data_IF_246980539018
#
_entry.id   IF_246980539018
#
_cell.length_a   1.000
_cell.length_b   1.000
_cell.length_c   1.000
_cell.angle_alpha   90.00
_cell.angle_beta   90.00
_cell.angle_gamma   90.00
#
_symmetry.space_group_name_H-M   'P 1'
#
loop_
_entity.id
_entity.type
_entity.pdbx_description
1 polymer ?
#
# COMPACT_ATOMS: atom_id res chain seq x y z
N UNK A 1 28.81 -21.85 -0.86
CA UNK A 1 29.22 -22.06 -2.29
C UNK A 1 29.26 -21.51 -3.64
N UNK A 2 30.25 -20.39 -3.37
CA UNK A 2 29.88 -19.21 -4.60
C UNK A 2 30.85 -19.81 -5.83
N UNK A 3 29.71 -19.22 -6.29
CA UNK A 3 30.66 -19.45 -7.73
C UNK A 3 30.63 -17.91 -8.35
N UNK A 4 31.67 -17.39 -8.36
CA UNK A 4 32.78 -16.34 -9.27
C UNK A 4 32.48 -16.74 -10.91
N UNK A 5 31.67 -16.11 -11.95
CA UNK A 5 32.45 -15.92 -13.48
C UNK A 5 31.93 -14.48 -13.75
N UNK A 6 33.36 -13.97 -13.88
CA UNK A 6 33.46 -13.11 -14.59
C UNK A 6 33.82 -13.34 -15.88
N UNK A 7 32.86 -12.66 -17.20
CA UNK A 7 33.55 -12.79 -18.94
C UNK A 7 33.32 -11.45 -19.16
N UNK A 8 34.17 -10.67 -19.81
CA UNK A 8 34.28 -9.64 -20.26
C UNK A 8 33.59 -9.22 -21.43
N UNK A 9 33.75 -7.59 -21.47
CA UNK A 9 33.04 -6.43 -22.19
C UNK A 9 32.68 -6.57 -24.28
N UNK A 10 31.70 -6.43 -24.69
CA UNK A 10 32.10 -4.72 -25.39
C UNK A 10 30.73 -4.64 -26.02
N UNK A 11 30.09 -3.82 -25.82
CA UNK A 11 29.73 -2.26 -25.70
C UNK A 11 28.55 -2.21 -27.03
N UNK A 12 27.84 -1.94 -26.89
CA UNK A 12 26.56 -1.17 -27.30
C UNK A 12 25.75 0.24 -26.85
N UNK A 13 26.47 1.51 -26.40
CA UNK A 13 26.45 2.77 -25.80
C UNK A 13 24.93 3.28 -26.16
N UNK A 14 24.78 3.66 -26.04
CA UNK A 14 23.88 5.03 -26.05
C UNK A 14 23.29 5.95 -24.39
N UNK A 15 24.27 6.17 -23.65
CA UNK A 15 23.67 7.24 -22.48
C UNK A 15 25.21 7.86 -22.05
N UNK A 16 25.55 8.51 -23.31
CA UNK A 16 26.37 10.11 -22.52
C UNK A 16 26.42 11.29 -23.53
N UNK A 17 25.06 12.24 -23.12
CA UNK A 17 25.07 13.14 -23.02
C UNK A 17 25.08 13.94 -22.15
N UNK A 18 24.90 13.94 -21.35
CA UNK A 18 25.02 14.86 -20.21
C UNK A 18 26.73 14.84 -19.16
N UNK A 19 27.28 15.24 -19.93
CA UNK A 19 28.88 15.72 -18.31
C UNK A 19 28.46 17.19 -17.78
N UNK A 20 28.62 17.48 -16.47
CA UNK A 20 28.43 18.13 -15.48
C UNK A 20 27.48 19.31 -15.56
N UNK A 21 26.67 19.18 -14.92
CA UNK A 21 25.54 20.74 -14.86
C UNK A 21 24.93 20.21 -13.12
N UNK A 22 25.09 20.83 -12.10
CA UNK A 22 24.61 21.20 -10.91
C UNK A 22 23.29 20.64 -10.31
N UNK A 23 23.12 19.70 -9.32
CA UNK A 23 21.74 19.44 -8.33
C UNK A 23 20.62 18.97 -9.41
N UNK A 24 20.50 17.83 -10.08
CA UNK A 24 19.43 16.73 -9.94
C UNK A 24 18.31 17.22 -9.73
N UNK A 25 17.43 18.05 -9.31
CA UNK A 25 16.30 17.86 -8.49
C UNK A 25 15.47 16.55 -9.09
N UNK A 26 15.70 15.69 -7.77
CA UNK A 26 14.66 14.37 -8.09
C UNK A 26 13.14 14.60 -8.07
N UNK A 27 12.69 14.55 -9.32
CA UNK A 27 11.16 15.24 -9.06
C UNK A 27 10.36 14.14 -8.26
N UNK A 28 10.65 12.72 -8.55
CA UNK A 28 9.95 11.77 -7.37
C UNK A 28 11.03 10.85 -6.79
N UNK A 29 10.35 9.79 -5.87
CA UNK A 29 11.11 8.63 -5.56
C UNK A 29 9.90 7.36 -5.52
N UNK A 30 10.56 6.49 -6.07
CA UNK A 30 10.19 4.96 -6.10
C UNK A 30 9.96 4.30 -4.53
N UNK A 31 9.00 4.28 -3.88
CA UNK A 31 8.60 3.90 -2.68
C UNK A 31 9.10 2.42 -2.74
N UNK A 32 10.00 1.68 -1.80
CA UNK A 32 10.38 0.34 -2.16
C UNK A 32 10.53 -0.44 -0.29
N UNK A 33 10.87 0.29 -0.01
CA UNK A 33 10.69 -0.42 1.55
C UNK A 33 9.40 -0.53 2.92
N UNK A 34 9.28 -1.43 3.38
CA UNK A 34 8.15 -1.52 4.49
C UNK A 34 8.22 -0.28 5.21
N UNK A 35 9.17 0.70 5.70
CA UNK A 35 9.18 1.71 6.11
C UNK A 35 8.31 2.65 5.62
N UNK A 36 8.91 2.73 3.81
CA UNK A 36 8.43 3.93 3.69
C UNK A 36 6.89 3.53 3.04
N UNK A 37 6.71 2.29 2.94
CA UNK A 37 5.12 1.56 2.78
C UNK A 37 3.91 2.59 3.85
N UNK A 38 4.56 2.09 5.04
CA UNK A 38 3.79 2.86 6.54
C UNK A 38 3.71 4.17 6.69
N UNK A 39 5.31 5.30 5.85
CA UNK A 39 4.94 6.24 5.96
C UNK A 39 3.99 6.77 5.12
N UNK A 40 4.41 6.40 4.33
CA UNK A 40 2.74 6.76 2.57
C UNK A 40 1.78 5.98 3.68
N UNK A 41 1.54 5.32 4.04
CA UNK A 41 0.13 4.90 4.24
C UNK A 41 -0.50 6.08 5.12
N UNK A 42 0.08 6.63 6.60
CA UNK A 42 0.00 7.31 7.18
C UNK A 42 -0.20 8.42 6.56
N UNK A 43 0.71 8.93 5.96
CA UNK A 43 0.27 10.06 4.75
C UNK A 43 -0.97 10.54 4.20
N UNK A 44 -1.33 9.46 3.63
CA UNK A 44 -2.52 9.35 3.02
C UNK A 44 -3.69 9.60 3.55
N UNK A 45 -3.39 8.86 4.57
CA UNK A 45 -4.63 8.79 5.71
C UNK A 45 -4.87 10.23 6.24
N UNK A 46 -3.89 11.07 6.00
CA UNK A 46 -3.69 12.29 7.02
C UNK A 46 -4.34 13.23 5.85
N UNK A 47 -3.77 13.00 4.33
CA UNK A 47 -4.42 13.47 3.43
C UNK A 47 -5.84 13.53 3.13
N UNK A 48 -5.86 12.00 3.10
CA UNK A 48 -7.49 12.11 3.28
C UNK A 48 -8.41 12.83 4.16
N UNK A 49 -7.88 12.83 5.40
CA UNK A 49 -8.98 13.84 6.21
C UNK A 49 -8.67 15.33 5.73
N UNK A 50 -7.31 15.82 5.36
CA UNK A 50 -7.69 17.45 5.23
C UNK A 50 -8.66 17.40 3.53
N UNK A 51 -8.77 16.21 2.91
CA UNK A 51 -9.71 16.52 1.74
C UNK A 51 -11.31 16.37 2.46
N UNK A 52 -11.17 15.25 3.10
CA UNK A 52 -13.02 15.39 4.12
C UNK A 52 -13.24 16.73 4.35
N UNK A 53 -12.25 17.21 5.30
CA UNK A 53 -12.31 18.57 5.78
C UNK A 53 -12.71 19.61 5.28
N UNK A 54 -12.30 19.36 3.88
CA UNK A 54 -11.95 20.70 2.87
C UNK A 54 -13.44 20.26 2.01
N UNK A 55 -14.12 19.41 2.00
CA UNK A 55 -15.43 19.21 1.15
C UNK A 55 -14.76 18.15 -0.06
N UNK A 56 -13.59 17.68 -0.30
CA UNK A 56 -13.59 16.62 -1.21
C UNK A 56 -13.23 15.56 -1.19
N UNK A 57 -14.93 15.36 -1.12
CA UNK A 57 -14.94 13.59 -0.94
C UNK A 57 -14.58 12.57 -1.75
N UNK A 58 -14.64 12.95 -3.01
CA UNK A 58 -14.12 11.60 -3.92
C UNK A 58 -12.36 11.43 -3.70
N UNK A 59 -11.56 12.91 -3.43
CA UNK A 59 -10.37 12.79 -2.91
C UNK A 59 -9.95 12.01 -1.57
N UNK A 60 -10.91 12.49 -0.53
CA UNK A 60 -10.77 11.82 0.44
C UNK A 60 -11.11 10.28 0.26
N UNK A 61 -12.06 9.97 -0.09
CA UNK A 61 -12.44 8.57 -0.01
C UNK A 61 -11.07 7.70 -1.12
N UNK A 62 -10.72 8.62 -1.70
CA UNK A 62 -9.68 7.65 -2.62
C UNK A 62 -8.32 7.42 -1.93
N UNK A 63 -7.98 8.73 -1.51
CA UNK A 63 -6.35 8.37 -0.62
C UNK A 63 -6.65 7.53 0.85
N UNK A 64 -8.25 7.40 1.46
CA UNK A 64 -8.42 7.20 2.20
C UNK A 64 -7.89 5.18 2.35
N UNK A 65 -8.53 4.70 1.09
CA UNK A 65 -8.23 3.15 0.49
C UNK A 65 -6.80 3.18 0.44
N UNK A 66 -6.18 3.90 -0.39
CA UNK A 66 -4.79 3.56 -0.64
C UNK A 66 -3.96 3.76 0.60
N UNK A 67 -4.30 4.35 1.21
CA UNK A 67 -3.58 3.98 3.06
C UNK A 67 -3.78 3.15 3.93
N UNK A 68 -4.90 2.40 3.32
CA UNK A 68 -5.23 0.86 3.61
C UNK A 68 -4.36 -0.55 2.68
N UNK A 69 -4.30 0.07 1.18
CA UNK A 69 -3.20 -0.87 0.85
C UNK A 69 -1.96 -0.57 0.88
N UNK A 70 -1.45 0.59 1.05
CA UNK A 70 0.20 0.75 1.36
C UNK A 70 0.49 -0.37 2.57
N UNK A 71 -0.04 0.29 3.69
CA UNK A 71 -0.32 -0.42 5.07
C UNK A 71 -0.04 -2.34 4.84
N UNK A 72 -1.07 -3.07 3.97
CA UNK A 72 -1.21 -4.19 4.15
C UNK A 72 0.45 -4.61 2.95
N UNK A 73 0.20 -3.68 2.11
CA UNK A 73 1.84 -3.98 1.51
C UNK A 73 2.76 -3.85 2.52
N UNK A 74 3.04 -3.03 3.12
CA UNK A 74 3.87 -3.21 4.11
C UNK A 74 3.92 -4.62 5.15
N UNK A 75 3.07 -4.99 5.20
CA UNK A 75 2.63 -6.29 6.18
C UNK A 75 3.32 -7.46 5.34
N UNK A 76 2.95 -7.45 4.00
CA UNK A 76 3.48 -8.56 2.89
C UNK A 76 4.90 -8.49 2.46
N UNK A 77 5.82 -6.87 2.93
CA UNK A 77 7.43 -6.70 2.87
C UNK A 77 7.45 -7.76 4.15
N UNK A 78 7.18 -7.19 5.54
CA UNK A 78 7.16 -8.09 6.83
C UNK A 78 7.01 -9.71 6.76
N UNK A 79 5.61 -9.77 6.09
CA UNK A 79 6.01 -11.38 6.09
C UNK A 79 7.47 -12.11 5.31
N UNK A 80 7.79 -11.50 3.77
CA UNK A 80 8.84 -12.21 3.20
C UNK A 80 10.03 -11.78 4.15
N UNK A 81 9.93 -10.92 4.75
CA UNK A 81 11.18 -10.82 5.79
C UNK A 81 11.55 -11.82 6.79
N UNK A 82 10.48 -12.61 6.70
CA UNK A 82 10.15 -13.63 7.87
C UNK A 82 11.12 -14.98 7.54
N UNK A 83 11.29 -15.15 6.21
CA UNK A 83 11.46 -16.28 5.36
C UNK A 83 12.73 -16.32 5.00
N UNK A 84 13.68 -16.52 4.66
CA UNK A 84 14.74 -16.74 3.42
C UNK A 84 14.57 -17.85 2.01
N UNK A 85 13.07 -18.31 1.90
CA UNK A 85 12.56 -18.36 0.41
C UNK A 85 12.30 -17.22 -0.41
N UNK A 86 13.01 -17.75 -1.24
CA UNK A 86 12.34 -16.54 -2.54
C UNK A 86 11.28 -17.00 -3.13
N UNK A 87 10.33 -15.97 -3.40
CA UNK A 87 9.12 -16.01 -3.52
C UNK A 87 8.43 -16.48 -4.60
N UNK A 88 7.24 -16.89 -4.73
CA UNK A 88 6.93 -17.72 -6.28
C UNK A 88 6.64 -16.46 -7.22
N UNK A 89 6.41 -16.52 -8.35
CA UNK A 89 6.55 -15.74 -9.28
C UNK A 89 4.89 -14.96 -9.25
N UNK A 90 3.88 -15.85 -8.72
CA UNK A 90 2.52 -15.87 -9.02
C UNK A 90 2.22 -14.77 -7.91
N UNK A 91 2.45 -15.08 -6.53
CA UNK A 91 2.26 -14.00 -5.60
C UNK A 91 3.13 -13.09 -5.94
N UNK A 92 4.70 -13.02 -6.38
CA UNK A 92 5.03 -11.45 -6.68
C UNK A 92 4.11 -10.83 -7.21
N UNK A 93 3.34 -11.05 -8.54
CA UNK A 93 2.69 -10.75 -9.18
C UNK A 93 1.22 -9.93 -8.55
N UNK A 94 0.48 -11.07 -7.96
CA UNK A 94 -0.34 -10.82 -7.25
C UNK A 94 -0.32 -9.40 -6.37
N UNK A 95 1.27 -9.12 -5.42
CA UNK A 95 0.95 -7.98 -4.72
C UNK A 95 0.56 -6.58 -5.81
N UNK A 96 0.56 -6.92 -6.73
CA UNK A 96 0.34 -5.09 -7.72
C UNK A 96 -1.03 -5.34 -8.10
N UNK A 97 -2.02 -6.17 -7.07
CA UNK A 97 -3.53 -6.20 -7.38
C UNK A 97 -3.52 -4.78 -6.30
N UNK A 98 -4.61 -3.95 -6.41
CA UNK A 98 -5.51 -2.80 -5.53
C UNK A 98 -6.67 -3.63 -4.94
N UNK A 99 -6.95 -4.82 -5.07
CA UNK A 99 -7.78 -5.37 -4.04
C UNK A 99 -7.42 -5.66 -2.58
N UNK A 100 -7.95 -5.22 -1.78
CA UNK A 100 -7.55 -5.07 -0.57
C UNK A 100 -7.96 -6.20 0.46
N UNK A 101 -9.18 -7.12 0.17
CA UNK A 101 -9.30 -8.55 0.34
C UNK A 101 -8.32 -9.48 -0.40
N UNK A 102 -7.52 -9.55 -1.64
CA UNK A 102 -6.69 -10.25 -1.70
C UNK A 102 -5.11 -9.78 -1.16
N UNK A 103 -4.88 -8.56 -0.73
CA UNK A 103 -3.96 -8.48 0.04
C UNK A 103 -3.75 -8.59 1.44
N UNK A 104 -4.78 -8.76 2.12
CA UNK A 104 -5.36 -9.46 3.34
C UNK A 104 -4.75 -10.91 3.42
N UNK A 105 -4.58 -11.32 2.04
CA UNK A 105 -4.95 -12.80 1.99
C UNK A 105 -3.03 -12.76 1.59
N UNK A 106 -2.68 -12.26 1.03
CA UNK A 106 -1.09 -12.45 0.76
C UNK A 106 -0.17 -11.43 1.57
N UNK A 107 -0.76 -10.72 2.61
CA UNK A 107 0.04 -10.55 4.27
C UNK A 107 -0.09 -11.61 5.05
N UNK A 108 -0.75 -12.77 5.05
CA UNK A 108 -1.30 -13.99 6.18
C UNK A 108 -2.13 -13.66 6.74
N UNK A 109 -2.36 -12.47 6.87
CA UNK A 109 -3.43 -12.24 7.93
C UNK A 109 -5.32 -12.59 7.91
N UNK A 110 -5.44 -13.22 6.75
CA UNK A 110 -6.83 -13.74 7.43
C UNK A 110 -7.29 -14.78 8.37
N UNK A 111 -6.31 -15.78 8.75
CA UNK A 111 -6.54 -16.24 10.45
C UNK A 111 -6.22 -15.28 11.69
N UNK A 112 -5.31 -13.98 11.55
CA UNK A 112 -5.18 -13.48 12.79
C UNK A 112 -6.63 -12.48 12.27
N UNK A 113 -7.24 -11.97 11.62
CA UNK A 113 -8.43 -11.16 11.08
C UNK A 113 -9.70 -11.87 11.30
N UNK A 114 -9.70 -12.94 11.25
CA UNK A 114 -10.74 -14.06 11.65
C UNK A 114 -10.95 -13.87 13.23
N UNK A 115 -9.88 -14.50 13.82
CA UNK A 115 -9.91 -14.21 15.35
C UNK A 115 -10.16 -13.01 15.57
N UNK A 116 -9.89 -11.81 15.72
CA UNK A 116 -9.73 -10.55 15.87
C UNK A 116 -11.47 -10.34 15.69
N UNK A 117 -12.19 -10.27 14.64
CA UNK A 117 -13.40 -10.50 14.32
C UNK A 117 -14.28 -10.67 15.45
N UNK A 118 -13.91 -12.05 15.26
CA UNK A 118 -15.20 -13.28 16.63
C UNK A 118 -14.83 -12.28 18.28
N UNK A 119 -13.62 -11.51 18.16
CA UNK A 119 -13.61 -11.15 19.27
C UNK A 119 -14.44 -9.62 19.73
N UNK A 120 -14.20 -8.54 18.53
CA UNK A 120 -14.67 -7.20 18.30
C UNK A 120 -15.67 -7.05 17.17
N UNK A 121 -16.98 -7.20 17.19
CA UNK A 121 -17.40 -6.56 16.15
C UNK A 121 -17.90 -5.61 15.74
N UNK A 122 -17.12 -4.42 16.07
CA UNK A 122 -16.84 -2.87 15.62
C UNK A 122 -15.73 -3.35 14.56
N UNK A 123 -14.51 -4.06 14.94
CA UNK A 123 -13.67 -4.26 13.97
C UNK A 123 -14.60 -5.06 12.47
N UNK A 124 -15.11 -5.77 12.64
CA UNK A 124 -15.91 -6.86 11.42
C UNK A 124 -16.72 -6.06 10.80
N UNK A 125 -17.66 -4.64 11.66
CA UNK A 125 -17.88 -4.15 11.03
C UNK A 125 -17.28 -3.00 10.19
N UNK A 126 -16.30 -2.09 10.64
CA UNK A 126 -15.35 -1.59 9.84
C UNK A 126 -14.99 -2.11 8.85
N UNK A 127 -14.00 -3.64 8.78
CA UNK A 127 -13.71 -4.16 7.96
C UNK A 127 -14.26 -4.11 6.53
N UNK A 128 -16.11 -4.72 6.91
CA UNK A 128 -16.71 -4.68 6.11
C UNK A 128 -17.04 -3.28 5.05
N UNK A 129 -16.87 -2.08 6.00
CA UNK A 129 -16.93 -0.82 5.20
C UNK A 129 -15.25 -0.97 4.19
N UNK A 130 -14.29 -1.05 4.63
CA UNK A 130 -13.25 -0.92 3.93
C UNK A 130 -12.73 -1.98 3.34
N UNK A 131 -12.83 -2.73 2.88
CA UNK A 131 -12.99 -4.17 2.16
C UNK A 131 -13.51 -3.82 0.59
N UNK A 132 -14.99 -3.02 0.84
CA UNK A 132 -15.39 -2.63 -0.73
C UNK A 132 -14.62 -2.14 -1.27
N UNK A 133 -13.70 -0.58 -0.75
CA UNK A 133 -12.84 0.16 -1.03
C UNK A 133 -12.57 -0.25 -3.01
N UNK A 134 -13.04 0.28 -3.53
CA UNK A 134 -12.36 0.12 -4.75
C UNK A 134 -11.48 1.70 -5.83
N UNK A 135 -10.32 1.31 -6.10
CA UNK A 135 -9.79 2.81 -7.17
C UNK A 135 -10.45 2.91 -8.34
N UNK A 136 -11.37 2.05 -8.78
CA UNK A 136 -12.38 2.12 -10.03
C UNK A 136 -13.78 3.46 -9.49
N UNK A 137 -13.35 3.58 -8.72
CA UNK A 137 -14.31 5.05 -7.96
C UNK A 137 -12.99 6.38 -8.15
N UNK A 138 -12.56 6.17 -8.72
CA UNK A 138 -11.76 7.54 -9.37
C UNK A 138 -12.62 7.83 -10.35
N UNK A 139 -13.71 7.51 -11.41
CA UNK A 139 -14.42 7.44 -12.29
C UNK A 139 -16.41 7.73 -12.08
N UNK A 140 -16.00 7.90 -10.63
CA UNK A 140 -17.44 8.15 -10.23
C UNK A 140 -17.51 9.40 -8.72
N UNK A 141 -18.56 10.01 -8.42
CA UNK A 141 -18.60 11.09 -7.69
C UNK A 141 -18.82 10.30 -6.16
N UNK A 142 -17.83 10.48 -5.23
CA UNK A 142 -18.33 9.94 -4.00
C UNK A 142 -19.12 10.60 -3.05
N UNK A 143 -20.29 9.94 -2.90
CA UNK A 143 -20.83 11.17 -1.84
C UNK A 143 -20.16 11.45 -0.09
N UNK A 144 -20.71 12.43 0.23
CA UNK A 144 -19.73 13.14 1.89
C UNK A 144 -20.21 11.54 2.71
N UNK A 145 -20.94 10.98 2.61
CA UNK A 145 -21.72 9.65 3.95
C UNK A 145 -20.72 8.47 3.24
N UNK A 146 -20.52 8.24 1.97
CA UNK A 146 -19.39 7.35 1.96
C UNK A 146 -18.21 7.31 2.00
N UNK A 147 -17.47 8.78 1.63
CA UNK A 147 -16.20 9.42 1.99
C UNK A 147 -15.64 8.95 3.29
N UNK A 148 -16.79 9.76 4.39
CA UNK A 148 -16.83 9.97 5.85
C UNK A 148 -16.95 8.38 5.93
N UNK A 149 -17.93 7.84 5.83
CA UNK A 149 -17.82 6.32 6.54
C UNK A 149 -16.72 5.62 6.47
N UNK A 150 -15.84 5.33 4.54
CA UNK A 150 -15.15 4.62 4.35
C UNK A 150 -13.81 5.21 5.71
N UNK A 151 -13.33 6.55 5.62
CA UNK A 151 -12.80 7.09 6.84
C UNK A 151 -12.74 6.67 7.85
N UNK A 152 -13.86 6.73 8.35
CA UNK A 152 -14.33 6.20 10.35
C UNK A 152 -13.63 5.02 10.42
N UNK A 153 -14.40 4.06 9.56
CA UNK A 153 -14.15 2.21 9.32
C UNK A 153 -12.18 2.73 9.44
N UNK A 154 -11.68 3.14 8.79
CA UNK A 154 -10.00 3.09 8.99
C UNK A 154 -9.24 3.47 9.96
N UNK A 155 -9.65 5.36 10.56
CA UNK A 155 -9.19 5.89 11.64
C UNK A 155 -9.75 5.37 12.86
N UNK A 156 -11.09 4.82 13.13
CA UNK A 156 -11.13 4.00 14.37
C UNK A 156 -10.06 2.96 14.82
N UNK A 157 -9.41 2.64 13.76
CA UNK A 157 -8.66 1.50 14.07
C UNK A 157 -7.35 1.34 13.94
N UNK A 158 -6.89 2.19 13.40
CA UNK A 158 -5.13 2.22 13.57
C UNK A 158 -4.43 2.31 14.41
N UNK A 159 -4.68 1.97 15.88
CA UNK A 159 -3.76 1.92 16.55
C UNK A 159 -3.33 0.26 17.08
N UNK A 160 -4.07 -0.34 16.25
CA UNK A 160 -4.05 -2.23 16.88
C UNK A 160 -3.67 -3.15 15.48
N UNK A 161 -3.81 -2.63 14.34
CA UNK A 161 -4.10 -3.91 13.28
C UNK A 161 -3.53 -3.46 12.63
N UNK A 162 -2.53 -2.21 12.08
CA UNK A 162 -1.26 -2.49 11.12
C UNK A 162 -0.25 -2.47 11.55
N UNK A 163 0.17 -2.72 13.19
CA UNK A 163 1.70 -2.84 13.15
C UNK A 163 2.22 -4.17 13.66
#
# INVERSE_FOLDING_TARGET
>A
MEIAAGIDSRQGNNNSIYSDTAGVCQLSKLIETRAEFQDLAERRLSEAKVLLDAGEWSGGYYLAGYAVELALKACIIKLLMATDAFPDKEFSKNCYTHSLEKLVGLAGLTAPFAAAWDSNPTLLANWAQTRDWSEEKRYHQVTQLEAETLYAAISDNTHEVLT
#
